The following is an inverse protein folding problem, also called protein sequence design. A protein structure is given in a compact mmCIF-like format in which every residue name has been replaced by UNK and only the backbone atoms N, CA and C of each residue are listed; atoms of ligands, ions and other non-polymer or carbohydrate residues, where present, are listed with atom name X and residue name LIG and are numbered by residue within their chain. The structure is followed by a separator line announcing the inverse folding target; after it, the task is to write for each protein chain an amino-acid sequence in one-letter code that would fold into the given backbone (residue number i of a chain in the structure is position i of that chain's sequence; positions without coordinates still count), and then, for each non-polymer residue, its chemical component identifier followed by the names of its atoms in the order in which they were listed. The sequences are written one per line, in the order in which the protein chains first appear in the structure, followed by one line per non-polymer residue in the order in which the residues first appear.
data_IF_113774451658
#
_entry.id   IF_113774451658
#
_cell.length_a   1.000
_cell.length_b   1.000
_cell.length_c   1.000
_cell.angle_alpha   90.00
_cell.angle_beta   90.00
_cell.angle_gamma   90.00
#
_symmetry.space_group_name_H-M   'P 1'
#
loop_
_entity.id
_entity.type
_entity.pdbx_description
1 polymer ?
#
# COMPACT_ATOMS: atom_id res chain seq x y z
N UNK A 1 13.94 -26.46 -2.51
CA UNK A 1 13.84 -25.01 -1.68
C UNK A 1 13.98 -23.89 -2.15
N UNK A 2 14.08 -23.79 -3.54
CA UNK A 2 13.31 -22.66 -4.49
C UNK A 2 12.13 -22.46 -4.36
N UNK A 3 11.19 -23.24 -4.14
CA UNK A 3 9.81 -23.26 -4.02
C UNK A 3 9.27 -22.27 -3.37
N UNK A 4 9.92 -22.60 -1.91
CA UNK A 4 9.19 -22.21 -0.57
C UNK A 4 9.70 -20.64 -0.39
N UNK A 5 10.91 -20.20 -1.09
CA UNK A 5 11.21 -18.88 -0.90
C UNK A 5 10.03 -17.88 -2.06
N UNK A 6 9.97 -18.30 -3.30
CA UNK A 6 9.01 -18.38 -4.35
C UNK A 6 7.80 -17.92 -3.48
N UNK A 7 7.38 -19.09 -2.53
CA UNK A 7 5.90 -18.66 -2.03
C UNK A 7 5.69 -17.84 -1.16
N UNK A 8 7.28 -17.46 -0.15
CA UNK A 8 7.36 -16.32 0.73
C UNK A 8 7.21 -15.26 0.28
N UNK A 9 8.10 -15.03 -1.32
CA UNK A 9 8.07 -13.52 -1.57
C UNK A 9 6.56 -13.12 -2.17
N UNK A 10 5.87 -13.84 -2.92
CA UNK A 10 4.55 -14.07 -3.52
C UNK A 10 3.80 -14.06 -2.51
N UNK A 11 3.64 -14.47 -1.15
CA UNK A 11 2.71 -14.15 0.04
C UNK A 11 2.83 -12.73 0.77
N UNK A 12 4.44 -12.31 0.69
CA UNK A 12 4.60 -11.12 1.06
C UNK A 12 4.15 -9.76 -0.16
N UNK A 13 4.42 -9.87 -0.83
CA UNK A 13 3.86 -9.30 -2.49
C UNK A 13 2.36 -8.90 -1.90
N UNK A 14 1.46 -10.15 -1.90
CA UNK A 14 0.21 -10.10 -1.92
C UNK A 14 0.05 -9.19 -0.60
N UNK A 15 0.27 -9.29 0.19
CA UNK A 15 0.37 -8.60 1.78
C UNK A 15 0.58 -7.05 1.36
N UNK A 16 1.57 -6.75 0.78
CA UNK A 16 2.09 -5.36 0.86
C UNK A 16 1.41 -4.59 -0.87
N UNK A 17 0.59 -5.21 -1.60
CA UNK A 17 -0.61 -5.16 -2.28
C UNK A 17 -1.87 -4.77 -1.74
N UNK A 18 -2.10 -5.60 -0.43
CA UNK A 18 -3.24 -5.45 0.08
C UNK A 18 -3.53 -3.76 1.15
N UNK A 19 -2.33 -3.71 1.81
CA UNK A 19 -1.61 -2.85 2.59
C UNK A 19 -2.11 -1.60 1.49
N UNK A 20 -1.50 -1.37 0.47
CA UNK A 20 -1.17 -0.59 -0.58
C UNK A 20 -3.26 0.07 -1.34
N UNK A 21 -3.93 -0.65 -0.84
CA UNK A 21 -5.27 -0.88 -1.17
C UNK A 21 -5.90 -0.04 0.12
N UNK A 22 -5.87 -0.46 0.81
CA UNK A 22 -6.32 -0.11 2.15
C UNK A 22 -5.70 1.30 2.68
N UNK A 23 -4.49 1.42 2.26
CA UNK A 23 -4.04 3.14 2.36
C UNK A 23 -4.37 4.32 1.03
N UNK A 24 -4.96 3.68 0.13
CA UNK A 24 -5.39 4.40 -1.21
C UNK A 24 -6.95 4.69 -0.28
N UNK A 25 -7.51 3.60 0.21
CA UNK A 25 -9.20 4.05 0.35
C UNK A 25 -9.33 5.10 1.27
N UNK A 26 -8.25 5.02 2.53
CA UNK A 26 -8.59 5.80 3.44
C UNK A 26 -8.02 7.11 2.92
N UNK A 27 -7.05 7.16 1.89
CA UNK A 27 -6.47 8.30 1.50
C UNK A 27 -7.50 9.20 0.92
N UNK A 28 -8.01 8.02 0.15
CA UNK A 28 -9.42 8.84 -0.64
C UNK A 28 -10.48 9.29 -0.15
N UNK A 29 -11.20 8.42 1.00
CA UNK A 29 -12.39 8.49 2.23
C UNK A 29 -11.90 10.32 2.76
N UNK A 30 -10.39 9.91 2.51
CA UNK A 30 -10.48 11.53 3.79
C UNK A 30 -10.26 13.13 2.98
N UNK A 31 -9.96 12.82 1.77
CA UNK A 31 -9.76 13.64 0.39
C UNK A 31 -11.31 14.03 -0.06
N UNK A 32 -11.83 12.83 0.11
CA UNK A 32 -13.82 13.14 -0.03
C UNK A 32 -13.86 14.03 1.28
N UNK A 33 -13.81 13.17 2.06
CA UNK A 33 -14.26 14.26 3.84
C UNK A 33 -13.48 16.08 3.60
N UNK A 34 -12.55 15.70 3.55
CA UNK A 34 -11.99 17.45 3.07
C UNK A 34 -12.84 18.22 2.54
N UNK A 35 -13.42 17.59 1.14
CA UNK A 35 -14.26 18.30 0.00
C UNK A 35 -15.51 19.02 1.08
N UNK A 36 -15.77 18.28 2.33
CA UNK A 36 -17.17 18.46 2.79
C UNK A 36 -17.23 19.55 3.63
N UNK A 37 -16.44 19.23 4.86
CA UNK A 37 -15.82 19.58 6.30
C UNK A 37 -14.46 19.94 6.49
N UNK A 38 -13.87 20.80 6.93
CA UNK A 38 -12.71 21.28 6.96
C UNK A 38 -12.27 19.94 8.08
N UNK A 39 -11.24 19.57 7.70
CA UNK A 39 -10.50 18.37 8.49
C UNK A 39 -9.63 18.59 9.60
N UNK A 40 -9.91 18.44 10.38
CA UNK A 40 -8.43 18.47 11.75
C UNK A 40 -6.98 17.82 11.48
N UNK A 41 -6.01 18.67 11.45
CA UNK A 41 -4.81 18.40 11.63
C UNK A 41 -3.92 17.19 11.20
N UNK A 42 -4.57 16.91 12.45
CA UNK A 42 -3.76 15.40 12.56
C UNK A 42 -4.69 14.02 11.17
N UNK A 43 -6.09 14.34 10.76
CA UNK A 43 -6.55 13.86 9.83
C UNK A 43 -5.88 14.53 8.93
N UNK A 44 -5.52 15.89 8.18
CA UNK A 44 -5.06 15.80 6.99
C UNK A 44 -3.46 15.05 6.69
N UNK A 45 -2.68 15.38 8.28
CA UNK A 45 -1.11 14.53 8.02
C UNK A 45 -1.60 13.07 7.56
N UNK A 46 -2.70 12.33 8.21
CA UNK A 46 -2.73 11.06 7.91
C UNK A 46 -2.93 10.42 6.37
N UNK A 47 -3.73 11.38 5.76
CA UNK A 47 -4.19 11.26 4.36
C UNK A 47 -2.87 11.57 3.71
N UNK A 48 -2.26 12.43 3.82
CA UNK A 48 -0.59 12.48 3.09
C UNK A 48 0.09 11.57 3.55
N UNK A 49 -0.12 11.06 4.75
CA UNK A 49 0.91 9.75 4.57
C UNK A 49 0.51 8.68 4.23
N UNK A 50 -0.60 8.46 4.36
CA UNK A 50 -1.89 7.21 3.21
C UNK A 50 -1.02 7.65 1.68
N UNK A 51 -1.48 8.50 1.44
CA UNK A 51 -1.36 9.03 0.12
C UNK A 51 -0.06 8.90 -0.44
N UNK A 52 1.39 8.71 0.66
CA UNK A 52 2.72 8.24 0.08
C UNK A 52 2.93 6.82 0.39
N UNK A 53 2.43 6.35 1.41
CA UNK A 53 2.85 4.64 1.78
C UNK A 53 2.19 4.06 0.54
N UNK A 54 0.93 4.42 0.25
CA UNK A 54 0.46 3.79 -1.39
C UNK A 54 1.45 3.88 -2.53
N UNK A 55 2.10 4.00 -3.03
CA UNK A 55 2.76 4.00 -4.42
C UNK A 55 4.39 2.88 -3.82
N UNK A 56 4.53 3.47 -2.36
CA UNK A 56 5.36 2.76 -1.90
C UNK A 56 5.58 1.36 -1.85
N UNK A 57 4.09 0.44 -1.18
CA UNK A 57 4.06 -0.83 -0.46
C UNK A 57 3.15 -1.43 -2.27
N UNK A 58 2.98 -0.68 -2.97
CA UNK A 58 2.80 -0.93 -4.31
C UNK A 58 4.29 -1.36 -5.27
N UNK A 59 5.58 -0.59 -4.92
CA UNK A 59 6.43 -0.63 -6.00
C UNK A 59 6.73 -1.73 -4.92
N UNK A 60 7.04 -1.59 -3.57
CA UNK A 60 7.72 -2.91 -3.02
C UNK A 60 7.05 -4.01 -3.17
N UNK A 61 5.86 -4.16 -3.44
CA UNK A 61 5.19 -5.76 -3.82
C UNK A 61 5.53 -6.06 -5.25
N UNK A 62 5.38 -5.28 -6.59
CA UNK A 62 5.65 -5.48 -7.44
C UNK A 62 7.32 -6.20 -7.64
N UNK A 63 8.33 -5.38 -6.74
CA UNK A 63 9.75 -5.90 -6.77
C UNK A 63 9.46 -7.40 -6.15
N UNK A 64 8.94 -7.75 -5.15
CA UNK A 64 8.64 -8.73 -4.71
C UNK A 64 8.38 -9.95 -6.16
N UNK A 65 7.40 -9.64 -6.20
CA UNK A 65 7.05 -10.50 -7.12
C UNK A 65 7.72 -10.65 -8.75
N UNK A 66 8.62 -9.72 -8.88
CA UNK A 66 9.86 -9.78 -9.95
C UNK A 66 10.39 -11.06 -9.27
N UNK A 67 11.07 -10.50 -8.20
CA UNK A 67 12.15 -11.73 -7.73
C UNK A 67 11.37 -13.22 -7.63
N UNK A 68 10.15 -12.91 -7.04
CA UNK A 68 9.49 -14.50 -7.40
C UNK A 68 9.27 -14.95 -8.86
N UNK A 69 8.84 -14.58 -9.92
CA UNK A 69 9.25 -15.64 -10.85
C UNK A 69 10.57 -15.36 -11.78
N UNK A 70 11.68 -14.78 -11.18
CA UNK A 70 12.90 -14.89 -11.28
C UNK A 70 13.55 -16.33 -10.64
N UNK A 71 13.33 -16.61 -9.64
CA UNK A 71 13.90 -17.92 -8.88
C UNK A 71 13.05 -18.77 -9.01
#
# INVERSE_FOLDING_TARGET
MPDEAVRIFNYLGTIFILLSIISFVIAFVLNIVKKQVDLNDFLKKFQIVCAILTPAFLIISIVLYVFANVF
#
